data_IF_329543133040
#
_entry.id   IF_329543133040
#
_cell.length_a   1.000
_cell.length_b   1.000
_cell.length_c   1.000
_cell.angle_alpha   90.00
_cell.angle_beta   90.00
_cell.angle_gamma   90.00
#
_symmetry.space_group_name_H-M   'P 1'
#
loop_
_entity.id
_entity.type
_entity.pdbx_description
1 polymer ?
#
# COMPACT_ATOMS: atom_id res chain seq x y z
N UNK A 1 -3.84 4.75 -18.83
CA UNK A 1 -3.63 4.77 -17.27
C UNK A 1 -3.04 6.35 -15.97
N UNK A 2 -4.10 7.01 -15.73
CA UNK A 2 -3.33 7.60 -14.49
C UNK A 2 -3.93 7.62 -13.24
N UNK A 3 -2.76 7.65 -12.05
CA UNK A 3 -2.98 7.27 -10.75
C UNK A 3 -1.99 7.84 -10.11
N UNK A 4 -2.48 8.55 -9.49
CA UNK A 4 -1.90 8.98 -8.36
C UNK A 4 -1.84 8.33 -7.22
N UNK A 5 -0.66 8.07 -6.23
CA UNK A 5 -0.71 7.70 -5.30
C UNK A 5 0.39 8.44 -4.03
N UNK A 6 -0.38 8.34 -3.00
CA UNK A 6 -0.01 8.67 -1.59
C UNK A 6 0.47 7.18 -0.44
N UNK A 7 1.25 7.67 0.31
CA UNK A 7 1.60 6.71 1.08
C UNK A 7 2.57 7.18 2.17
N UNK A 8 2.13 6.41 3.32
CA UNK A 8 3.24 6.73 4.52
C UNK A 8 3.48 5.58 5.13
N UNK A 9 4.84 5.50 5.78
CA UNK A 9 5.57 4.05 5.98
C UNK A 9 5.61 4.15 7.12
N UNK A 10 5.25 3.03 8.52
CA UNK A 10 5.81 2.99 10.04
C UNK A 10 6.71 1.80 10.30
N UNK A 11 7.40 1.88 10.84
CA UNK A 11 8.35 0.53 11.25
C UNK A 11 7.21 0.31 12.90
N UNK A 12 6.24 -1.19 12.52
CA UNK A 12 5.75 -1.49 13.61
C UNK A 12 6.50 -2.60 14.46
N UNK A 13 7.73 -2.62 13.84
CA UNK A 13 8.49 -3.73 14.86
C UNK A 13 9.73 -4.05 14.19
N UNK A 14 10.60 -5.00 14.50
CA UNK A 14 12.10 -5.04 14.01
C UNK A 14 11.83 -6.05 12.54
N UNK A 15 11.10 -6.33 12.36
CA UNK A 15 10.86 -7.10 10.77
C UNK A 15 9.12 -6.67 10.47
N UNK A 16 8.46 -5.75 10.89
CA UNK A 16 7.19 -5.08 10.74
C UNK A 16 7.34 -4.15 9.96
N UNK A 17 6.04 -4.06 8.73
CA UNK A 17 6.08 -2.51 8.32
C UNK A 17 4.53 -2.47 8.14
N UNK A 18 4.00 -1.25 8.32
CA UNK A 18 2.98 -0.58 8.29
C UNK A 18 2.72 0.49 7.24
N UNK A 19 2.03 0.69 6.30
CA UNK A 19 1.79 1.43 5.05
C UNK A 19 0.40 2.03 5.09
N UNK A 20 0.19 2.92 5.64
CA UNK A 20 -0.98 3.86 5.34
C UNK A 20 -1.10 4.38 3.77
N UNK A 21 -2.13 4.16 2.75
CA UNK A 21 -2.21 4.62 1.49
C UNK A 21 -3.84 5.16 0.99
N UNK A 22 -2.99 5.91 -0.21
CA UNK A 22 -4.43 6.37 -0.99
C UNK A 22 -4.37 6.41 -2.39
N UNK A 23 -5.00 5.85 -2.85
CA UNK A 23 -4.87 5.69 -4.49
C UNK A 23 -6.45 6.20 -4.93
N UNK A 24 -5.92 7.30 -6.16
CA UNK A 24 -7.27 7.54 -7.40
C UNK A 24 -6.69 7.53 -8.49
N UNK A 25 -7.00 6.65 -9.42
CA UNK A 25 -7.61 6.05 -10.51
C UNK A 25 -8.23 6.84 -12.04
N UNK A 26 -7.77 6.16 -13.07
CA UNK A 26 -8.65 6.31 -14.29
C UNK A 26 -8.33 4.58 -15.06
N UNK A 27 -9.58 3.76 -14.97
CA UNK A 27 -9.09 2.54 -15.58
C UNK A 27 -9.11 2.80 -17.00
N UNK A 28 -9.03 1.64 -17.82
CA UNK A 28 -8.64 1.85 -19.25
C UNK A 28 -10.11 2.17 -20.19
N UNK A 29 -11.40 1.58 -19.70
CA UNK A 29 -12.55 2.18 -19.43
C UNK A 29 -12.77 3.46 -19.31
N UNK A 30 -12.59 4.35 -19.06
CA UNK A 30 -12.47 5.61 -18.50
C UNK A 30 -12.78 6.03 -17.20
N UNK A 31 -13.04 4.53 -16.46
CA UNK A 31 -13.86 4.93 -14.74
C UNK A 31 -12.87 5.42 -13.95
N UNK A 32 -13.75 6.42 -12.82
CA UNK A 32 -12.69 7.18 -12.71
C UNK A 32 -13.05 6.44 -10.94
N UNK A 33 -12.03 5.95 -10.06
CA UNK A 33 -11.92 5.69 -8.88
C UNK A 33 -11.10 5.82 -7.88
N UNK A 34 -11.73 6.30 -6.73
CA UNK A 34 -10.39 6.25 -5.43
C UNK A 34 -10.37 5.27 -4.14
N UNK A 35 -9.64 4.66 -3.31
CA UNK A 35 -9.15 3.48 -2.51
C UNK A 35 -8.24 4.57 -1.57
N UNK A 36 -9.18 4.04 -0.59
CA UNK A 36 -7.87 4.34 0.56
C UNK A 36 -7.75 3.14 1.14
N UNK A 37 -6.21 2.67 2.23
CA UNK A 37 -6.58 1.34 2.91
C UNK A 37 -5.09 1.65 3.36
N UNK A 38 -4.68 0.28 4.25
CA UNK A 38 -3.21 -0.16 4.59
C UNK A 38 -2.69 -1.22 4.40
N UNK A 39 -1.68 -1.27 4.06
CA UNK A 39 -0.83 -2.64 4.11
C UNK A 39 -0.25 -3.48 5.67
N UNK A 40 -0.25 -3.99 6.08
CA UNK A 40 0.73 -4.88 7.58
C UNK A 40 1.37 -5.63 6.27
N UNK A 41 3.26 -5.75 6.53
CA UNK A 41 4.05 -6.78 5.80
C UNK A 41 4.59 -7.30 6.87
N UNK A 42 5.97 -8.39 6.87
CA UNK A 42 6.85 -8.38 7.06
C UNK A 42 8.02 -8.42 6.64
N UNK A 43 9.45 -8.50 6.74
CA UNK A 43 10.41 -7.93 5.80
C UNK A 43 11.90 -8.83 6.46
N UNK A 44 12.34 -9.34 5.83
CA UNK A 44 14.04 -9.99 6.11
C UNK A 44 14.84 -8.83 6.74
N UNK A 45 15.68 -9.13 6.86
CA UNK A 45 17.33 -8.48 7.53
C UNK A 45 17.91 -7.70 6.08
N UNK A 46 17.20 -8.05 5.14
CA UNK A 46 17.99 -6.76 4.25
C UNK A 46 16.47 -6.27 3.37
N UNK A 47 15.54 -5.80 3.96
CA UNK A 47 13.89 -5.47 3.81
C UNK A 47 13.24 -6.01 3.11
N UNK A 48 13.64 -6.93 2.41
CA UNK A 48 12.92 -7.93 1.45
C UNK A 48 10.87 -8.27 1.96
N UNK A 49 9.97 -7.80 1.32
CA UNK A 49 8.82 -8.03 2.11
C UNK A 49 9.22 -9.91 1.80
N UNK A 50 9.02 -10.66 2.67
CA UNK A 50 8.67 -12.11 2.77
C UNK A 50 6.50 -12.05 2.83
N UNK A 51 6.12 -11.16 3.53
CA UNK A 51 4.42 -11.33 3.56
C UNK A 51 3.81 -9.99 3.57
N UNK A 52 2.87 -9.84 2.93
CA UNK A 52 1.91 -8.62 2.39
C UNK A 52 0.37 -9.09 3.02
N UNK A 53 -0.45 -8.29 3.50
CA UNK A 53 -1.61 -8.24 3.66
C UNK A 53 -1.83 -7.16 3.38
N UNK A 54 -2.83 -6.67 2.23
CA UNK A 54 -3.88 -5.91 1.76
C UNK A 54 -4.91 -5.33 2.49
N UNK A 55 -5.54 -4.76 3.18
CA UNK A 55 -6.72 -4.05 3.59
C UNK A 55 -7.35 -2.52 3.49
N UNK A 56 -8.32 -2.52 2.49
CA UNK A 56 -8.97 -1.59 1.78
C UNK A 56 -9.79 -1.46 3.16
N UNK A 57 -10.02 0.15 3.34
CA UNK A 57 -10.96 0.49 4.00
C UNK A 57 -12.28 0.99 3.59
#
# INVERSE_FOLDING_TARGET
MELHHVWNTEMTGPDRVRVDWAVAGRAADGHVFALSGHDDATVDQHGHIQTLTVRPD
#
